data_IF_387538677144
#
_entry.id   IF_387538677144
#
_cell.length_a   1.000
_cell.length_b   1.000
_cell.length_c   1.000
_cell.angle_alpha   90.00
_cell.angle_beta   90.00
_cell.angle_gamma   90.00
#
_symmetry.space_group_name_H-M   'P 1'
#
loop_
_entity.id
_entity.type
_entity.pdbx_description
1 polymer ?
#
# COMPACT_ATOMS: atom_id res chain seq x y z
N UNK A 1 -0.75 -28.52 -3.31
CA UNK A 1 -0.33 -27.40 -3.09
C UNK A 1 -1.48 -26.60 -3.81
N UNK A 2 -2.60 -25.66 -2.87
CA UNK A 2 -3.57 -25.16 -3.40
C UNK A 2 -3.37 -23.87 -3.95
N UNK A 3 -3.66 -23.55 -5.23
CA UNK A 3 -3.29 -22.59 -6.23
C UNK A 3 -4.41 -20.76 -5.59
N UNK A 4 -3.41 -20.25 -5.28
CA UNK A 4 -3.70 -18.39 -4.70
C UNK A 4 -5.23 -18.27 -5.41
N UNK A 5 -6.49 -18.23 -4.69
CA UNK A 5 -7.80 -17.62 -4.83
C UNK A 5 -7.49 -16.11 -5.12
N UNK A 6 -8.49 -15.75 -6.05
CA UNK A 6 -8.90 -13.89 -5.87
C UNK A 6 -9.41 -13.66 -4.97
N UNK A 7 -8.83 -12.62 -3.82
CA UNK A 7 -9.94 -12.23 -2.82
C UNK A 7 -10.89 -11.26 -3.36
N UNK A 8 -10.02 -10.26 -3.93
CA UNK A 8 -11.24 -8.80 -4.50
C UNK A 8 -10.12 -8.36 -5.67
N UNK A 9 -11.09 -7.78 -6.41
CA UNK A 9 -10.27 -7.11 -8.44
C UNK A 9 -10.44 -5.58 -8.15
N UNK A 10 -9.61 -5.07 -8.27
CA UNK A 10 -10.08 -3.69 -8.25
C UNK A 10 -10.76 -2.92 -9.52
N UNK A 11 -11.63 -2.51 -8.98
CA UNK A 11 -12.50 -2.01 -10.20
C UNK A 11 -11.54 -0.82 -11.06
N UNK A 12 -11.87 -1.17 -12.68
CA UNK A 12 -11.02 0.18 -13.65
C UNK A 12 -10.87 1.49 -13.14
N UNK A 13 -12.26 1.74 -12.55
CA UNK A 13 -12.16 3.31 -11.77
C UNK A 13 -11.30 3.36 -10.62
N UNK A 14 -11.27 2.34 -9.68
CA UNK A 14 -10.68 2.24 -8.40
C UNK A 14 -9.06 2.67 -9.05
N UNK A 15 -8.34 1.31 -10.23
CA UNK A 15 -7.09 1.53 -10.61
C UNK A 15 -6.58 2.89 -10.83
N UNK A 16 -7.53 3.11 -11.81
CA UNK A 16 -7.32 4.62 -12.34
C UNK A 16 -7.01 5.86 -12.30
N UNK A 17 -7.33 6.15 -10.18
CA UNK A 17 -7.29 6.99 -9.42
C UNK A 17 -6.23 7.06 -8.54
N UNK A 18 -5.47 5.79 -8.74
CA UNK A 18 -4.23 5.56 -7.84
C UNK A 18 -2.69 6.19 -8.66
N UNK A 19 -1.96 6.16 -7.62
CA UNK A 19 -0.58 6.99 -8.31
C UNK A 19 0.00 6.63 -9.10
N UNK A 20 -0.05 5.03 -8.81
CA UNK A 20 0.70 3.99 -9.72
C UNK A 20 0.31 4.02 -11.37
N UNK A 21 -1.10 4.48 -11.70
CA UNK A 21 -1.75 4.35 -12.87
C UNK A 21 -0.91 5.86 -13.54
N UNK A 22 -0.92 7.33 -12.60
CA UNK A 22 -0.91 8.48 -12.88
C UNK A 22 0.58 8.32 -12.96
N UNK A 23 1.72 7.63 -12.53
CA UNK A 23 2.90 7.64 -12.81
C UNK A 23 3.47 6.97 -14.07
N UNK A 24 2.71 5.79 -14.20
CA UNK A 24 2.83 4.67 -15.71
C UNK A 24 2.45 5.77 -16.46
N UNK A 25 1.40 6.42 -16.16
CA UNK A 25 0.80 7.85 -17.88
C UNK A 25 1.99 8.59 -18.00
N UNK A 26 2.38 9.64 -16.94
CA UNK A 26 3.77 10.38 -16.83
C UNK A 26 5.07 9.96 -17.54
N UNK A 27 5.47 8.96 -17.13
CA UNK A 27 6.36 7.95 -17.66
C UNK A 27 6.62 8.04 -19.17
N UNK A 28 4.79 7.63 -19.56
CA UNK A 28 5.01 7.15 -21.04
C UNK A 28 5.21 8.48 -21.84
N UNK A 29 4.09 9.71 -21.72
CA UNK A 29 4.22 11.01 -21.97
C UNK A 29 5.27 11.28 -21.78
N UNK A 30 6.36 11.65 -20.88
CA UNK A 30 7.74 12.15 -20.73
C UNK A 30 8.67 11.54 -21.12
N UNK A 31 9.23 10.28 -20.85
CA UNK A 31 10.13 9.37 -21.11
C UNK A 31 9.95 8.78 -22.21
N UNK A 32 8.78 8.43 -22.67
CA UNK A 32 8.34 7.35 -24.19
C UNK A 32 8.69 5.84 -23.10
N UNK A 33 8.56 5.45 -22.31
CA UNK A 33 8.78 4.55 -21.95
C UNK A 33 7.01 3.71 -21.58
N UNK A 34 7.18 3.26 -22.32
CA UNK A 34 4.96 2.72 -22.23
C UNK A 34 5.72 0.88 -21.77
N UNK A 35 4.84 0.84 -20.24
CA UNK A 35 5.06 -0.43 -19.34
C UNK A 35 3.23 -0.39 -18.86
N UNK A 36 3.02 -1.89 -19.45
CA UNK A 36 1.81 -2.42 -19.15
C UNK A 36 1.18 -2.43 -17.55
N UNK A 37 1.91 -2.64 -16.67
CA UNK A 37 1.49 -3.24 -15.64
C UNK A 37 2.58 -2.88 -14.05
N UNK A 38 2.21 -3.02 -13.19
CA UNK A 38 3.10 -3.07 -12.27
C UNK A 38 4.34 -3.75 -11.91
N UNK A 39 3.97 -5.22 -12.52
CA UNK A 39 5.31 -5.99 -12.55
C UNK A 39 6.09 -5.25 -13.71
N UNK A 40 5.53 -5.08 -14.62
CA UNK A 40 6.64 -4.29 -15.72
C UNK A 40 7.23 -2.99 -15.20
N UNK A 41 6.49 -2.20 -14.40
CA UNK A 41 6.90 -1.21 -13.53
C UNK A 41 8.82 -1.62 -12.88
N UNK A 42 8.26 -2.63 -12.21
CA UNK A 42 9.37 -3.28 -11.13
C UNK A 42 10.51 -3.92 -11.82
N UNK A 43 10.62 -4.49 -12.85
CA UNK A 43 11.42 -5.02 -13.97
C UNK A 43 12.38 -3.83 -14.68
N UNK A 44 11.45 -3.05 -15.04
CA UNK A 44 12.11 -1.66 -15.68
C UNK A 44 12.94 -0.82 -14.80
N UNK A 45 12.40 -0.78 -13.59
CA UNK A 45 13.01 0.30 -12.25
C UNK A 45 14.26 -0.67 -11.88
N UNK A 46 14.25 -1.94 -11.76
CA UNK A 46 15.54 -2.81 -11.38
C UNK A 46 16.34 -2.74 -12.77
N UNK A 47 16.49 -2.72 -13.91
CA UNK A 47 17.38 -2.50 -15.12
C UNK A 47 17.47 -1.10 -15.08
N UNK A 48 16.74 -0.27 -14.83
CA UNK A 48 17.13 0.93 -15.24
C UNK A 48 17.02 2.36 -13.57
N UNK A 49 17.70 1.46 -12.59
CA UNK A 49 17.72 2.38 -11.22
C UNK A 49 17.39 4.15 -11.17
N UNK A 50 18.44 4.35 -12.30
CA UNK A 50 18.76 6.06 -12.55
C UNK A 50 17.97 6.52 -12.95
N UNK A 51 17.30 6.23 -14.58
CA UNK A 51 16.27 7.10 -15.32
C UNK A 51 14.92 6.76 -14.09
N UNK A 52 14.92 5.52 -13.59
CA UNK A 52 13.33 5.22 -12.61
C UNK A 52 13.50 6.76 -11.78
N UNK A 53 14.66 7.16 -10.74
CA UNK A 53 14.67 8.03 -10.11
C UNK A 53 14.45 9.32 -10.45
N UNK A 54 14.91 9.34 -12.19
CA UNK A 54 14.59 10.91 -12.82
C UNK A 54 12.87 11.28 -12.63
N UNK A 55 12.52 10.08 -13.31
CA UNK A 55 11.00 9.81 -13.73
C UNK A 55 10.32 10.05 -12.26
N UNK A 56 10.76 9.67 -11.03
CA UNK A 56 10.22 9.97 -9.95
C UNK A 56 10.55 11.53 -9.36
N UNK A 57 11.41 11.97 -9.22
CA UNK A 57 11.61 13.47 -9.42
C UNK A 57 10.90 14.29 -9.45
N UNK A 58 10.88 14.07 -11.08
CA UNK A 58 9.82 14.90 -12.35
C UNK A 58 8.05 14.51 -11.79
N UNK A 59 8.01 13.23 -11.68
CA UNK A 59 6.65 13.17 -11.03
C UNK A 59 6.47 13.61 -9.78
N UNK A 60 6.89 13.65 -8.81
CA UNK A 60 6.84 14.17 -7.29
C UNK A 60 6.70 15.83 -7.15
N UNK A 61 7.84 16.58 -8.39
CA UNK A 61 8.04 17.82 -8.70
C UNK A 61 8.98 18.05 -7.92
N UNK A 62 10.29 17.13 -7.98
CA UNK A 62 11.22 17.24 -6.71
C UNK A 62 13.19 17.05 -7.03
N UNK A 63 13.34 18.14 -7.82
CA UNK A 63 14.56 17.90 -9.00
C UNK A 63 15.37 17.77 -7.89
N UNK A 64 15.32 17.96 -7.11
CA UNK A 64 17.62 18.00 -6.11
C UNK A 64 17.18 16.93 -5.32
N UNK A 65 16.06 16.03 -5.01
CA UNK A 65 16.23 15.59 -3.37
C UNK A 65 17.11 14.34 -3.27
N UNK A 66 17.90 13.42 -2.15
CA UNK A 66 18.68 12.62 -2.56
C UNK A 66 18.04 11.49 -2.97
N UNK A 67 18.97 10.80 -3.32
CA UNK A 67 18.59 9.35 -3.82
C UNK A 67 17.48 8.21 -3.20
N UNK A 68 18.03 8.57 -2.25
CA UNK A 68 17.27 7.50 -0.75
C UNK A 68 15.95 7.96 -0.53
N UNK A 69 16.10 9.39 -0.17
CA UNK A 69 14.65 10.16 -0.52
C UNK A 69 13.62 9.74 -1.42
N UNK A 70 14.11 9.69 -2.59
CA UNK A 70 13.57 9.49 -3.92
C UNK A 70 12.71 8.05 -3.47
N UNK A 71 13.61 7.16 -3.65
CA UNK A 71 13.43 5.38 -3.36
C UNK A 71 12.30 5.21 -2.06
N UNK A 72 12.51 6.14 -1.08
CA UNK A 72 11.50 5.90 -0.03
C UNK A 72 9.86 6.44 -0.26
N UNK A 73 10.32 7.92 -1.08
CA UNK A 73 8.81 8.40 -1.35
C UNK A 73 8.30 7.59 -2.56
N UNK A 74 8.76 7.00 -3.63
CA UNK A 74 8.23 6.05 -4.27
C UNK A 74 7.24 5.34 -3.71
N UNK A 75 7.83 4.08 -2.53
CA UNK A 75 6.97 3.42 -2.02
C UNK A 75 5.87 3.66 -1.51
N UNK A 76 5.98 4.91 -0.39
CA UNK A 76 5.00 5.72 0.10
C UNK A 76 4.00 5.75 -0.85
N UNK A 77 4.40 6.76 -2.13
CA UNK A 77 3.16 7.34 -2.79
C UNK A 77 2.78 6.09 -3.82
N UNK A 78 3.57 5.24 -4.50
CA UNK A 78 3.76 3.99 -5.54
C UNK A 78 3.21 3.21 -5.32
N UNK A 79 3.44 2.61 -4.40
CA UNK A 79 3.19 1.39 -3.58
C UNK A 79 2.08 0.93 -2.40
N UNK A 80 2.38 2.12 -1.75
CA UNK A 80 1.11 2.37 -0.49
C UNK A 80 -0.10 3.21 -0.99
N UNK A 81 -0.03 3.94 -2.02
CA UNK A 81 -1.06 4.94 -2.59
C UNK A 81 -1.34 6.00 -1.69
N UNK A 82 -0.01 6.36 -1.11
CA UNK A 82 -0.80 7.53 -0.05
C UNK A 82 -0.90 8.96 -0.69
N UNK A 83 -1.77 9.51 -0.39
CA UNK A 83 -2.25 10.80 -0.72
C UNK A 83 -2.48 11.94 0.65
N UNK A 84 -2.56 13.25 0.34
CA UNK A 84 -2.26 13.91 0.71
C UNK A 84 -3.36 14.05 1.84
N UNK A 85 -4.62 13.77 1.15
CA UNK A 85 -5.93 13.96 1.59
C UNK A 85 -6.48 11.94 3.00
N UNK A 86 -5.17 11.41 2.57
CA UNK A 86 -5.59 10.43 3.57
C UNK A 86 -5.27 10.56 4.82
N UNK A 87 -5.89 9.84 5.38
CA UNK A 87 -5.96 9.51 7.09
C UNK A 87 -5.75 8.18 7.14
N UNK A 88 -4.16 8.24 8.02
CA UNK A 88 -3.69 6.69 8.33
C UNK A 88 -4.05 6.77 9.83
N UNK A 89 -4.12 5.32 9.90
CA UNK A 89 -4.53 4.83 11.11
C UNK A 89 -3.59 3.92 11.33
N UNK A 90 -2.25 3.96 12.44
CA UNK A 90 -1.15 3.31 12.30
C UNK A 90 -0.87 2.49 13.71
N UNK A 91 -0.67 1.47 13.98
CA UNK A 91 -0.01 0.70 14.88
C UNK A 91 1.29 0.47 14.67
N UNK A 92 2.40 1.13 14.26
CA UNK A 92 3.54 0.87 13.98
C UNK A 92 4.48 2.13 14.74
N UNK A 93 5.88 1.47 15.06
CA UNK A 93 6.73 2.91 15.31
C UNK A 93 8.11 2.74 14.89
N UNK A 94 8.21 2.31 13.47
CA UNK A 94 8.50 2.88 12.31
C UNK A 94 8.42 3.76 11.93
N UNK A 95 9.82 4.39 11.11
CA UNK A 95 9.33 5.85 10.93
C UNK A 95 8.83 6.73 9.50
N UNK A 96 8.76 5.54 8.38
CA UNK A 96 7.63 5.24 7.68
C UNK A 96 6.53 6.34 7.85
N UNK A 97 5.80 6.44 8.78
CA UNK A 97 4.06 6.68 8.60
C UNK A 97 4.62 8.17 8.80
N UNK A 98 5.05 8.84 10.04
CA UNK A 98 5.77 9.97 10.08
C UNK A 98 6.56 10.77 8.88
N UNK A 99 7.09 9.96 8.15
CA UNK A 99 7.65 10.55 6.66
C UNK A 99 6.28 10.66 5.30
N UNK A 100 5.36 10.03 5.57
CA UNK A 100 3.96 9.56 5.39
C UNK A 100 3.24 11.31 5.75
N UNK A 101 3.29 11.62 6.55
CA UNK A 101 2.60 12.90 6.98
C UNK A 101 3.61 14.46 6.72
N UNK A 102 5.45 13.82 6.81
CA UNK A 102 5.95 15.16 6.74
C UNK A 102 5.93 15.14 4.91
N UNK A 103 5.77 14.59 3.81
CA UNK A 103 6.86 14.50 2.92
C UNK A 103 5.24 14.43 2.11
N UNK A 104 4.05 13.47 2.13
CA UNK A 104 2.83 13.45 1.29
C UNK A 104 2.00 14.54 1.67
N UNK A 105 2.15 15.18 3.18
CA UNK A 105 1.27 15.67 3.76
C UNK A 105 -0.27 15.01 4.10
N UNK A 106 -0.34 13.69 4.39
CA UNK A 106 -1.08 12.99 5.16
C UNK A 106 -1.61 12.93 6.35
N UNK A 107 -2.79 12.88 7.23
CA UNK A 107 -2.86 13.16 8.56
C UNK A 107 -2.81 11.76 9.31
N UNK A 108 -1.91 11.52 10.12
CA UNK A 108 -1.83 10.38 10.90
C UNK A 108 -2.28 10.22 12.39
N UNK A 109 -2.77 9.14 12.41
CA UNK A 109 -2.99 8.45 14.17
C UNK A 109 -2.52 7.78 14.30
N UNK A 110 -1.62 7.51 15.26
CA UNK A 110 -0.93 6.82 16.10
C UNK A 110 -1.76 6.21 17.03
N UNK A 111 -1.64 4.66 16.75
CA UNK A 111 -2.53 3.60 18.03
C UNK A 111 -1.37 2.67 18.63
N UNK A 112 -1.47 3.09 20.03
CA UNK A 112 -1.19 2.30 20.66
C UNK A 112 -2.03 1.31 21.51
N UNK A 113 -2.87 1.35 21.39
CA UNK A 113 -4.57 0.39 21.72
C UNK A 113 -4.58 -1.17 21.37
N UNK A 114 -5.52 -1.90 21.70
CA UNK A 114 -5.42 -3.21 21.72
C UNK A 114 -5.71 -3.90 20.52
N UNK A 115 -4.90 -4.79 19.83
CA UNK A 115 -5.55 -5.26 18.74
C UNK A 115 -7.00 -5.58 18.45
N UNK A 116 -7.60 -5.88 19.54
CA UNK A 116 -8.85 -6.03 19.68
C UNK A 116 -9.65 -4.77 18.96
N UNK A 117 -9.34 -3.39 19.30
CA UNK A 117 -10.83 -2.85 19.14
C UNK A 117 -10.33 -2.23 17.67
N UNK A 118 -8.84 -2.20 16.85
CA UNK A 118 -8.15 -1.49 15.87
C UNK A 118 -9.64 -0.91 14.61
N UNK A 119 -10.09 -1.49 14.30
CA UNK A 119 -11.17 -1.64 13.03
C UNK A 119 -12.00 -0.82 13.81
N UNK A 120 -12.27 -0.46 15.19
CA UNK A 120 -13.35 0.30 15.81
C UNK A 120 -12.45 2.25 15.80
N UNK A 121 -11.71 1.60 15.69
CA UNK A 121 -10.48 3.10 16.36
C UNK A 121 -10.64 3.64 14.02
N UNK A 122 -10.55 2.72 13.40
CA UNK A 122 -10.64 3.12 12.39
C UNK A 122 -11.64 3.53 11.43
N UNK A 123 -12.58 2.99 12.25
CA UNK A 123 -14.11 3.69 11.34
C UNK A 123 -14.11 5.57 12.28
N UNK A 124 -14.00 5.35 13.95
CA UNK A 124 -14.16 6.21 14.70
C UNK A 124 -13.52 7.37 13.69
N UNK A 125 -11.97 7.45 13.48
CA UNK A 125 -11.57 8.14 12.77
C UNK A 125 -11.55 8.15 10.71
N UNK A 126 -12.13 7.74 10.78
CA UNK A 126 -12.55 7.76 9.22
C UNK A 126 -11.10 7.14 8.07
N UNK A 127 -10.29 6.02 9.23
CA UNK A 127 -9.20 6.00 8.41
C UNK A 127 -9.72 5.38 7.00
N UNK A 128 -8.51 5.89 6.40
CA UNK A 128 -8.46 5.45 4.73
C UNK A 128 -7.59 4.58 4.22
N UNK A 129 -6.70 4.76 5.37
CA UNK A 129 -5.13 3.46 5.22
C UNK A 129 -5.41 3.35 6.54
N UNK A 130 -5.37 1.95 6.69
CA UNK A 130 -4.90 1.26 8.32
C UNK A 130 -3.77 0.52 7.65
N UNK A 131 -2.55 0.76 8.95
CA UNK A 131 -1.10 -0.09 9.01
C UNK A 131 -1.09 -0.75 9.99
N UNK A 132 -0.85 -2.06 10.54
CA UNK A 132 -0.97 -2.88 11.56
C UNK A 132 -0.42 -4.43 11.74
N UNK A 133 0.53 -4.63 12.40
CA UNK A 133 1.07 -6.02 12.88
C UNK A 133 -0.19 -7.30 11.98
N UNK A 134 1.07 -7.70 11.00
CA UNK A 134 -0.26 -9.12 10.71
C UNK A 134 -0.61 -9.57 11.59
N UNK A 135 0.14 -10.23 13.15
CA UNK A 135 -0.91 -10.78 13.73
C UNK A 135 -1.85 -10.69 14.58
N UNK A 136 -1.90 -9.30 14.47
CA UNK A 136 -2.71 -8.76 15.22
C UNK A 136 -4.98 -8.97 14.57
N UNK A 137 -4.40 -8.81 13.22
CA UNK A 137 -5.70 -9.11 12.24
C UNK A 137 -5.49 -11.06 11.89
N UNK A 138 -4.82 -11.51 12.15
CA UNK A 138 -4.51 -13.06 12.16
C UNK A 138 -5.29 -13.26 13.43
N UNK A 139 -4.70 -13.06 14.26
CA UNK A 139 -5.90 -13.06 15.64
C UNK A 139 -6.95 -12.92 16.02
N UNK A 140 -7.22 -11.75 15.31
CA UNK A 140 -8.91 -10.92 15.34
C UNK A 140 -10.22 -11.78 15.46
N UNK A 141 -10.95 -10.70 16.40
CA UNK A 141 -12.21 -11.32 16.63
C UNK A 141 -13.11 -11.00 15.57
N UNK A 142 -13.44 -11.23 14.30
CA UNK A 142 -14.27 -10.61 13.26
C UNK A 142 -15.40 -10.62 13.61
N UNK A 143 -16.45 -11.56 14.37
CA UNK A 143 -17.57 -11.55 14.54
C UNK A 143 -18.06 -10.78 15.39
N UNK A 144 -18.98 -9.23 15.13
CA UNK A 144 -19.48 -8.31 15.72
C UNK A 144 -20.69 -8.35 16.06
N UNK A 145 -21.31 -7.54 16.66
CA UNK A 145 -22.60 -7.59 17.17
C UNK A 145 -23.58 -6.62 15.85
N UNK A 146 -22.24 -4.93 15.82
CA UNK A 146 -22.90 -4.07 14.93
C UNK A 146 -21.86 -3.90 13.74
N UNK A 147 -22.09 -3.50 12.79
CA UNK A 147 -21.40 -3.35 11.52
C UNK A 147 -20.68 -2.18 11.47
N UNK A 148 -19.32 -1.49 11.59
CA UNK A 148 -18.87 -0.59 11.44
C UNK A 148 -18.73 -0.02 10.03
N UNK A 149 -18.76 1.84 10.38
CA UNK A 149 -18.67 2.41 9.13
C UNK A 149 -17.25 2.26 9.04
N UNK A 150 -16.95 1.60 7.84
CA UNK A 150 -15.39 1.54 7.33
C UNK A 150 -15.77 2.10 5.71
N UNK A 151 -16.75 2.74 4.89
CA UNK A 151 -16.75 3.32 3.96
C UNK A 151 -15.39 3.85 3.42
N UNK A 152 -14.64 4.68 4.35
CA UNK A 152 -13.37 5.25 3.73
C UNK A 152 -12.39 4.53 3.86
N UNK A 153 -12.17 3.77 4.18
CA UNK A 153 -11.16 2.46 4.10
C UNK A 153 -11.22 1.82 3.40
N UNK A 154 -10.07 2.08 2.24
CA UNK A 154 -9.38 1.33 1.33
C UNK A 154 -8.38 0.65 0.84
N UNK A 155 -7.61 0.76 2.13
CA UNK A 155 -6.74 -0.24 2.10
C UNK A 155 -5.83 -0.04 3.66
N UNK A 156 -5.58 -1.92 3.55
CA UNK A 156 -5.11 -2.08 5.05
C UNK A 156 -3.76 -2.37 4.47
N UNK A 157 -2.61 -2.02 5.51
CA UNK A 157 -1.04 -2.57 4.92
C UNK A 157 -0.67 -3.36 6.32
N UNK A 158 -0.35 -4.72 6.16
CA UNK A 158 0.16 -5.35 7.28
C UNK A 158 1.72 -5.62 7.43
N UNK A 159 1.90 -5.09 8.46
CA UNK A 159 3.44 -4.95 9.15
C UNK A 159 4.24 -6.58 9.10
N UNK A 160 5.34 -6.80 8.82
CA UNK A 160 6.22 -7.56 9.02
C UNK A 160 5.81 -8.94 8.09
N UNK A 161 4.72 -9.61 7.72
CA UNK A 161 4.13 -10.45 6.95
C UNK A 161 3.02 -10.02 6.34
N UNK A 162 2.50 -10.27 4.73
CA UNK A 162 1.03 -10.91 4.91
C UNK A 162 0.13 -11.50 5.62
N UNK A 163 -1.35 -11.47 6.04
CA UNK A 163 -1.85 -12.53 6.41
C UNK A 163 -2.41 -13.37 5.97
N UNK A 164 -2.80 -14.62 6.63
CA UNK A 164 -3.12 -15.80 6.46
C UNK A 164 -4.38 -15.63 5.66
N UNK A 165 -4.34 -16.61 4.89
CA UNK A 165 -5.41 -16.89 3.57
C UNK A 165 -6.66 -16.72 4.28
N UNK A 166 -6.50 -17.44 5.69
CA UNK A 166 -8.37 -17.44 6.58
C UNK A 166 -8.19 -15.85 7.13
N UNK A 167 -7.40 -15.17 7.40
CA UNK A 167 -7.59 -13.93 8.02
C UNK A 167 -8.02 -13.05 6.61
N UNK A 168 -7.04 -13.22 5.74
CA UNK A 168 -7.84 -12.52 4.72
C UNK A 168 -9.05 -12.90 4.10
N UNK A 169 -9.33 -14.05 3.86
CA UNK A 169 -11.26 -14.10 3.68
C UNK A 169 -12.18 -13.95 4.53
N UNK A 170 -11.15 -13.78 5.99
CA UNK A 170 -12.31 -13.05 6.90
C UNK A 170 -12.79 -11.23 6.76
N UNK A 171 -11.58 -10.61 6.54
CA UNK A 171 -11.90 -9.34 6.09
C UNK A 171 -12.63 -9.10 5.09
N UNK A 172 -12.42 -9.80 3.80
CA UNK A 172 -13.49 -9.66 2.92
C UNK A 172 -15.18 -10.35 2.98
N UNK A 173 -14.98 -11.16 3.94
CA UNK A 173 -16.35 -11.85 4.48
C UNK A 173 -17.24 -10.61 5.40
N UNK A 174 -16.42 -10.49 6.72
CA UNK A 174 -17.11 -9.74 7.62
C UNK A 174 -16.74 -8.11 7.51
N UNK A 175 -15.33 -7.83 7.38
CA UNK A 175 -15.10 -6.23 7.21
C UNK A 175 -15.60 -5.58 6.24
N UNK A 176 -14.99 -5.54 4.73
CA UNK A 176 -15.53 -5.12 3.70
C UNK A 176 -14.89 -5.91 2.44
N UNK A 177 -15.86 -5.75 1.54
CA UNK A 177 -15.37 -6.32 0.19
C UNK A 177 -14.43 -5.61 -1.02
N UNK A 178 -13.98 -4.78 -0.46
CA UNK A 178 -13.37 -4.07 -1.14
C UNK A 178 -12.58 -3.19 -0.73
N UNK A 179 -11.93 -3.61 -0.56
CA UNK A 179 -10.13 -3.50 0.40
C UNK A 179 -8.82 -3.72 -0.19
N UNK A 180 -8.22 -3.03 -0.64
CA UNK A 180 -6.77 -3.85 -1.04
C UNK A 180 -5.94 -4.23 0.25
N UNK A 181 -5.56 -5.11 -0.15
CA UNK A 181 -4.77 -5.79 0.75
C UNK A 181 -3.15 -5.82 0.23
N UNK A 182 -2.41 -4.87 1.27
CA UNK A 182 -0.58 -4.84 0.85
C UNK A 182 -0.04 -5.22 2.08
N UNK A 183 1.56 -5.91 2.21
CA UNK A 183 2.19 -6.14 3.36
C UNK A 183 3.55 -5.69 2.80
N UNK A 184 4.16 -5.55 4.16
CA UNK A 184 5.83 -4.86 4.05
C UNK A 184 6.46 -5.76 5.01
N UNK A 185 7.54 -5.59 4.52
CA UNK A 185 8.45 -6.70 6.08
C UNK A 185 9.92 -5.72 5.58
N UNK A 186 10.59 -4.29 5.44
CA UNK A 186 11.84 -4.09 5.14
C UNK A 186 11.80 -3.88 3.75
N UNK A 187 12.37 -3.90 3.14
CA UNK A 187 12.60 -4.23 1.24
C UNK A 187 11.70 -4.99 0.65
N UNK A 188 10.94 -5.67 1.90
CA UNK A 188 10.27 -6.81 0.83
C UNK A 188 8.79 -6.35 0.92
N UNK A 189 7.78 -6.58 -0.14
CA UNK A 189 6.62 -6.00 -0.14
C UNK A 189 5.58 -7.23 -1.21
N UNK A 190 4.58 -7.26 -0.71
CA UNK A 190 3.59 -8.26 -1.11
C UNK A 190 2.44 -7.51 -1.30
N UNK A 191 1.50 -8.19 -2.57
CA UNK A 191 0.21 -7.68 -3.04
C UNK A 191 0.66 -6.18 -4.41
N UNK A 192 0.05 -5.97 -5.00
CA UNK A 192 0.13 -4.83 -5.99
C UNK A 192 -1.07 -4.08 -5.83
N UNK A 193 -1.18 -2.68 -5.77
CA UNK A 193 -1.93 -1.42 -5.83
C UNK A 193 -2.29 -1.77 -7.13
N UNK A 194 -2.18 -2.24 -8.50
CA UNK A 194 -2.69 -2.37 -9.43
C UNK A 194 -3.61 -3.68 -9.93
N UNK A 195 -2.90 -4.80 -9.31
CA UNK A 195 -3.40 -6.46 -9.33
C UNK A 195 -4.81 -6.97 -8.60
N UNK A 196 -5.40 -7.71 -8.78
CA UNK A 196 -6.41 -8.36 -7.96
C UNK A 196 -5.43 -8.49 -6.51
N UNK A 197 -6.33 -8.63 -5.54
CA UNK A 197 -5.87 -9.12 -4.23
C UNK A 197 -5.96 -11.21 -3.82
N UNK A 198 -5.09 -11.32 -3.83
CA UNK A 198 -4.99 -13.15 -3.60
C UNK A 198 -4.75 -13.68 -2.20
N UNK A 199 -5.13 -14.99 -1.88
CA UNK A 199 -5.05 -15.22 -0.66
C UNK A 199 -3.35 -15.47 -0.22
N UNK A 200 -2.73 -15.80 -0.99
CA UNK A 200 -1.21 -16.54 -1.77
C UNK A 200 -0.31 -14.96 -2.31
N UNK A 201 -0.39 -13.39 -1.69
CA UNK A 201 0.47 -12.82 -2.47
C UNK A 201 2.09 -13.04 -2.78
N UNK A 202 2.71 -12.64 -3.91
CA UNK A 202 3.71 -12.70 -4.19
C UNK A 202 4.98 -11.76 -3.46
N UNK A 203 5.82 -12.23 -2.88
CA UNK A 203 7.21 -11.45 -1.92
C UNK A 203 7.95 -11.09 -3.47
N UNK A 204 7.78 -9.36 -3.34
CA UNK A 204 8.45 -8.65 -4.47
C UNK A 204 9.57 -7.91 -3.18
N UNK A 205 10.58 -7.09 -4.22
CA UNK A 205 11.05 -6.21 -3.70
C UNK A 205 10.55 -5.08 -3.55
N UNK A 206 10.61 -4.01 -2.77
CA UNK A 206 9.77 -2.84 -3.15
C UNK A 206 10.57 -2.00 -4.25
N UNK A 207 9.84 -1.03 -4.90
CA UNK A 207 9.69 -0.21 -5.75
C UNK A 207 11.17 0.85 -5.23
N UNK A 208 11.23 1.06 -3.92
CA UNK A 208 12.38 1.96 -3.23
C UNK A 208 13.65 1.13 -3.11
N UNK A 209 13.46 -0.34 -2.73
CA UNK A 209 14.87 -1.08 -2.63
C UNK A 209 15.53 -1.29 -4.23
N UNK A 210 14.76 -1.46 -5.09
CA UNK A 210 14.96 -1.54 -6.70
C UNK A 210 16.13 -0.21 -6.91
N UNK A 211 15.32 0.79 -6.75
CA UNK A 211 15.91 2.01 -7.08
C UNK A 211 17.17 2.59 -6.28
N UNK A 212 17.73 2.04 -4.79
CA UNK A 212 18.28 2.83 -3.84
C UNK A 212 20.30 2.21 -4.38
N UNK A 213 20.44 1.21 -5.23
CA UNK A 213 21.34 0.84 -6.06
C UNK A 213 22.06 1.76 -6.94
#
# INVERSE_FOLDING_TARGET
MDSPSILFTPSAERRLTTNAVAFLHALRATEGVDLADWPALLEWAAANPGPTRKAIRAFTRQPDRPALEIAHLADLLLFLDIRPADILLVADAQPWPWQAASEVGATLFRTIGPATTILEQAANHYATILAVPAPWLDNFSYQRRHRLNLSTLRTIITLGAPLSAEAAGRIYTWVKSDIMLLARAGDRVWGDPLSPVTTKPNATPGLGSLIRR
#
